data_IF_967000035094
#
_entry.id   IF_967000035094
#
_cell.length_a   1.000
_cell.length_b   1.000
_cell.length_c   1.000
_cell.angle_alpha   90.00
_cell.angle_beta   90.00
_cell.angle_gamma   90.00
#
_symmetry.space_group_name_H-M   'P 1'
#
loop_
_entity.id
_entity.type
_entity.pdbx_description
1 polymer ?
#
# COMPACT_ATOMS: atom_id res chain seq x y z
N UNK A 1 30.60 -24.40 28.81
CA UNK A 1 30.55 -23.71 27.84
C UNK A 1 29.82 -24.03 26.31
N UNK A 2 28.92 -24.36 25.62
CA UNK A 2 29.14 -24.56 24.46
C UNK A 2 28.19 -23.98 23.37
N UNK A 3 28.61 -23.26 22.48
CA UNK A 3 28.55 -21.77 21.69
C UNK A 3 27.04 -21.72 21.25
N UNK A 4 26.74 -20.41 21.86
CA UNK A 4 25.59 -19.15 20.68
C UNK A 4 25.42 -20.07 19.59
N UNK A 5 23.99 -20.44 19.14
CA UNK A 5 23.48 -20.37 17.66
C UNK A 5 22.22 -20.55 17.46
N UNK A 6 21.54 -19.06 16.76
CA UNK A 6 19.72 -18.74 16.79
C UNK A 6 19.59 -19.47 15.78
N UNK A 7 18.10 -19.69 15.85
CA UNK A 7 17.05 -19.81 15.01
C UNK A 7 15.63 -19.15 15.12
N UNK A 8 15.43 -17.67 15.16
CA UNK A 8 14.26 -17.22 15.23
C UNK A 8 14.64 -16.06 14.44
N UNK A 9 14.51 -15.65 13.32
CA UNK A 9 14.15 -15.18 12.21
C UNK A 9 14.38 -13.67 12.90
N UNK A 10 15.18 -12.78 12.39
CA UNK A 10 15.42 -11.61 13.06
C UNK A 10 14.49 -10.61 12.83
N UNK A 11 13.26 -10.74 12.46
CA UNK A 11 12.66 -9.67 12.00
C UNK A 11 10.67 -10.63 12.73
N UNK A 12 11.08 -11.59 13.27
CA UNK A 12 10.28 -12.21 14.01
C UNK A 12 9.73 -11.66 15.57
N UNK A 13 8.60 -11.29 15.47
CA UNK A 13 8.02 -10.73 16.84
C UNK A 13 8.68 -11.90 18.17
N UNK A 14 9.07 -12.87 18.11
CA UNK A 14 9.68 -13.47 19.81
C UNK A 14 11.27 -13.69 19.36
N UNK A 15 12.52 -13.46 18.31
CA UNK A 15 13.24 -13.65 18.04
C UNK A 15 13.99 -12.31 18.96
N UNK A 16 15.55 -13.05 19.61
CA UNK A 16 16.25 -12.44 20.00
C UNK A 16 16.69 -10.65 19.90
N UNK A 17 16.69 -10.66 18.25
CA UNK A 17 17.31 -9.53 17.05
C UNK A 17 16.32 -8.61 17.34
N UNK A 18 14.70 -9.07 16.69
CA UNK A 18 13.92 -8.26 16.57
C UNK A 18 13.39 -7.33 17.31
N UNK A 19 13.64 -7.59 18.75
CA UNK A 19 13.17 -6.92 19.74
C UNK A 19 13.98 -5.49 20.08
N UNK A 20 15.17 -5.58 19.70
CA UNK A 20 15.88 -4.13 19.86
C UNK A 20 15.64 -3.14 18.51
N UNK A 21 15.85 -4.23 17.29
CA UNK A 21 15.68 -3.41 16.22
C UNK A 21 13.90 -3.01 15.84
N UNK A 22 12.84 -3.60 16.33
CA UNK A 22 11.60 -3.44 15.79
C UNK A 22 11.59 -2.03 16.61
N UNK A 23 11.94 -1.73 17.73
CA UNK A 23 12.10 -0.62 18.03
C UNK A 23 12.51 0.79 18.06
N UNK A 24 13.99 0.39 17.48
CA UNK A 24 14.52 1.19 16.39
C UNK A 24 13.95 2.00 15.31
N UNK A 25 13.25 0.75 14.07
CA UNK A 25 12.48 1.13 13.16
C UNK A 25 11.09 1.44 13.41
N UNK A 26 10.42 1.51 14.25
CA UNK A 26 9.66 2.43 14.69
C UNK A 26 9.72 3.60 14.95
N UNK A 27 11.35 3.86 15.37
CA UNK A 27 11.99 5.14 15.87
C UNK A 27 12.43 5.82 14.34
N UNK A 28 12.61 5.23 13.28
CA UNK A 28 13.20 5.79 12.52
C UNK A 28 11.76 5.76 11.50
N UNK A 29 10.67 4.84 11.56
CA UNK A 29 9.79 5.38 10.99
C UNK A 29 9.10 6.15 11.52
N UNK A 30 9.11 6.98 12.85
CA UNK A 30 8.42 7.97 13.32
C UNK A 30 9.36 9.41 13.33
N UNK A 31 10.57 9.29 13.03
CA UNK A 31 11.48 9.92 12.33
C UNK A 31 10.99 10.67 10.95
N UNK A 32 11.06 9.76 10.01
CA UNK A 32 10.54 9.83 9.01
C UNK A 32 8.81 10.57 8.10
N UNK A 33 8.01 10.05 8.80
CA UNK A 33 6.97 10.50 9.53
C UNK A 33 6.86 12.25 10.05
N UNK A 34 7.91 12.34 10.81
CA UNK A 34 8.15 13.48 11.07
C UNK A 34 8.58 14.83 10.14
N UNK A 35 9.65 14.17 9.77
CA UNK A 35 10.33 14.51 8.61
C UNK A 35 9.12 15.08 7.59
N UNK A 36 8.37 14.26 6.60
CA UNK A 36 7.73 14.49 6.14
C UNK A 36 6.47 15.23 6.62
N UNK A 37 6.09 15.53 7.68
CA UNK A 37 5.19 16.56 8.32
C UNK A 37 5.68 17.60 8.33
N UNK A 38 6.92 17.82 8.90
CA UNK A 38 7.74 19.27 8.19
C UNK A 38 8.06 19.76 7.57
N UNK A 39 8.22 18.89 6.11
CA UNK A 39 8.22 19.31 4.89
C UNK A 39 7.12 19.41 3.63
N UNK A 40 6.15 18.51 4.20
CA UNK A 40 5.00 18.74 3.69
C UNK A 40 3.66 19.71 3.93
N UNK A 41 3.93 20.01 5.56
CA UNK A 41 3.19 20.84 6.06
C UNK A 41 3.88 22.23 6.58
N UNK A 42 4.44 22.56 5.97
CA UNK A 42 5.40 23.58 6.41
C UNK A 42 4.42 24.87 7.05
N UNK A 43 3.25 25.01 6.49
CA UNK A 43 2.56 26.43 6.80
C UNK A 43 2.10 26.08 8.09
N UNK A 44 1.96 24.70 9.38
CA UNK A 44 1.46 24.06 10.25
C UNK A 44 2.46 24.77 11.52
N UNK A 45 3.57 24.27 11.03
CA UNK A 45 4.85 24.68 12.17
C UNK A 45 5.06 26.40 11.77
N UNK A 46 5.19 26.77 11.06
CA UNK A 46 5.50 27.93 10.69
C UNK A 46 4.32 29.10 11.70
N UNK A 47 3.40 28.79 11.93
CA UNK A 47 2.52 29.19 12.53
C UNK A 47 2.59 28.50 13.85
N UNK A 48 2.72 27.30 14.58
CA UNK A 48 3.18 27.20 15.59
C UNK A 48 4.46 27.81 16.15
N UNK A 49 5.48 27.85 15.16
CA UNK A 49 6.99 28.95 15.76
C UNK A 49 6.66 30.20 16.14
N UNK A 50 5.57 31.34 15.34
CA UNK A 50 5.39 31.96 15.75
C UNK A 50 4.17 32.58 17.10
N UNK A 51 3.42 31.49 17.09
CA UNK A 51 2.82 31.80 18.49
C UNK A 51 3.66 31.23 19.46
N UNK A 52 4.49 30.55 19.33
CA UNK A 52 5.09 29.95 20.43
C UNK A 52 6.28 31.40 20.45
N UNK A 53 6.89 31.93 19.88
CA UNK A 53 7.51 33.27 19.79
C UNK A 53 6.70 34.18 20.13
N UNK A 54 5.56 34.55 19.89
CA UNK A 54 4.23 35.76 20.75
C UNK A 54 4.21 34.80 21.73
N UNK A 55 4.66 33.70 23.17
CA UNK A 55 4.43 33.54 24.14
C UNK A 55 2.99 32.91 23.90
N UNK A 56 2.25 32.66 22.42
CA UNK A 56 0.82 32.52 22.72
C UNK A 56 1.06 31.19 22.77
N UNK A 57 -0.19 30.35 23.22
CA UNK A 57 -0.43 28.77 23.36
C UNK A 57 -1.42 28.42 21.83
N UNK A 58 -1.07 27.71 21.41
CA UNK A 58 -1.04 27.02 20.06
C UNK A 58 -2.34 25.42 20.42
N UNK A 59 -3.13 25.84 19.45
CA UNK A 59 -4.04 24.26 19.33
C UNK A 59 -3.97 23.97 17.76
N UNK A 60 -4.00 22.95 17.61
CA UNK A 60 -3.51 22.20 16.58
C UNK A 60 -4.68 21.78 15.16
N UNK A 61 -5.91 21.66 16.43
CA UNK A 61 -7.30 21.93 15.44
C UNK A 61 -7.95 23.07 15.11
N UNK A 62 -7.21 24.36 15.91
CA UNK A 62 -7.70 25.62 15.44
C UNK A 62 -6.84 26.13 14.34
N UNK A 63 -5.52 25.49 14.57
CA UNK A 63 -4.54 25.57 13.38
C UNK A 63 -5.22 25.49 11.89
N UNK A 64 -5.47 24.52 11.97
CA UNK A 64 -6.23 23.28 11.09
C UNK A 64 -7.44 24.14 10.62
N UNK A 65 -8.04 24.66 11.00
CA UNK A 65 -9.33 24.90 10.58
C UNK A 65 -9.39 26.22 11.09
N UNK A 66 -8.26 26.87 11.37
CA UNK A 66 -7.97 28.93 10.75
C UNK A 66 -7.92 29.19 9.41
N UNK A 67 -8.48 28.09 8.25
CA UNK A 67 -8.11 29.52 6.62
C UNK A 67 -7.24 29.36 6.34
N UNK A 68 -5.59 29.59 7.44
CA UNK A 68 -4.92 29.47 6.89
C UNK A 68 -3.68 28.59 5.90
N UNK A 69 -4.00 27.62 6.37
CA UNK A 69 -3.86 26.20 5.68
C UNK A 69 -4.28 26.11 4.33
N UNK A 70 -3.45 25.56 3.68
CA UNK A 70 -4.18 25.23 2.18
C UNK A 70 -5.24 23.91 2.55
N UNK A 71 -5.83 23.72 1.80
CA UNK A 71 -7.02 22.30 1.84
C UNK A 71 -5.71 20.68 1.74
N UNK A 72 -4.77 21.52 0.57
CA UNK A 72 -4.15 20.21 0.46
C UNK A 72 -3.05 19.48 1.54
N UNK A 73 -2.35 20.90 2.12
CA UNK A 73 -1.75 20.58 3.56
C UNK A 73 -2.31 19.97 4.68
N UNK A 74 -3.56 20.62 4.83
CA UNK A 74 -4.66 20.25 5.47
C UNK A 74 -4.92 18.28 5.52
N UNK A 75 -5.25 18.05 4.41
CA UNK A 75 -5.50 16.93 4.16
C UNK A 75 -3.75 16.09 4.30
N UNK A 76 -3.00 15.98 3.77
CA UNK A 76 -1.69 15.96 3.98
C UNK A 76 -1.39 15.56 5.16
N UNK A 77 -1.63 16.68 6.23
CA UNK A 77 -1.38 16.39 7.54
C UNK A 77 -2.34 15.36 7.93
N UNK A 78 -3.31 15.63 8.11
CA UNK A 78 -4.40 14.25 8.43
C UNK A 78 -4.00 12.74 7.89
N UNK A 79 -3.96 12.61 6.76
CA UNK A 79 -2.88 11.35 6.48
C UNK A 79 -1.79 11.01 7.17
N UNK A 80 -1.05 12.21 7.22
CA UNK A 80 0.25 11.48 7.62
C UNK A 80 0.36 11.11 9.08
N UNK A 81 -0.59 11.90 10.09
CA UNK A 81 -0.80 11.98 11.59
C UNK A 81 -2.02 10.66 11.55
N UNK A 82 -2.59 10.36 10.86
CA UNK A 82 -3.49 8.57 10.95
C UNK A 82 -2.45 7.80 10.33
N UNK A 83 -1.69 8.06 9.33
CA UNK A 83 -0.23 6.65 9.36
C UNK A 83 0.87 6.25 10.57
N UNK A 84 0.58 7.84 10.86
CA UNK A 84 1.33 7.86 12.81
C UNK A 84 1.30 7.18 13.84
N UNK A 85 -0.57 7.63 13.98
CA UNK A 85 -1.06 7.15 15.44
C UNK A 85 -1.52 5.37 14.95
N UNK A 86 -1.68 4.78 13.92
CA UNK A 86 -1.90 3.40 13.63
C UNK A 86 -0.22 2.57 13.77
N UNK A 87 0.64 3.39 13.13
CA UNK A 87 2.35 2.69 13.28
C UNK A 87 2.61 2.60 14.65
N UNK A 88 2.36 3.93 15.50
CA UNK A 88 2.02 3.86 17.08
C UNK A 88 1.35 3.04 17.35
N UNK A 89 0.46 2.84 17.44
CA UNK A 89 -0.88 1.81 18.08
C UNK A 89 -0.04 0.56 17.61
N UNK A 90 0.75 0.11 16.37
CA UNK A 90 1.15 -1.47 15.97
C UNK A 90 2.21 -1.34 17.03
N UNK A 91 3.22 -0.54 17.48
CA UNK A 91 4.40 -0.70 18.27
C UNK A 91 4.16 -0.49 19.55
N UNK A 92 3.35 0.42 20.06
CA UNK A 92 2.76 0.21 21.77
C UNK A 92 1.88 -0.99 22.13
N UNK A 93 1.07 -1.67 21.34
CA UNK A 93 0.68 -2.86 21.59
C UNK A 93 1.41 -4.03 21.49
N UNK A 94 2.24 -3.88 20.24
CA UNK A 94 3.24 -4.95 20.48
C UNK A 94 4.70 -5.13 21.69
N UNK A 95 4.53 -3.60 22.25
CA UNK A 95 5.51 -3.37 23.11
C UNK A 95 5.07 -3.85 24.61
N UNK A 96 3.40 -3.39 25.00
CA UNK A 96 2.77 -3.89 25.98
C UNK A 96 2.34 -5.36 25.69
N UNK A 97 2.14 -5.57 24.92
CA UNK A 97 2.15 -7.60 25.06
C UNK A 97 3.52 -7.92 25.62
N UNK A 98 4.73 -7.26 25.38
CA UNK A 98 6.06 -7.91 25.56
C UNK A 98 5.87 -7.66 27.40
N UNK A 99 5.93 -6.58 27.86
CA UNK A 99 5.65 -5.91 28.81
C UNK A 99 4.83 -6.80 30.25
N UNK A 100 3.49 -7.05 29.58
CA UNK A 100 2.58 -7.91 30.24
C UNK A 100 2.58 -8.80 30.24
N UNK A 101 2.87 -9.86 28.91
CA UNK A 101 2.49 -11.17 28.62
C UNK A 101 1.16 -11.47 28.19
N UNK A 102 0.47 -10.81 28.36
CA UNK A 102 -1.11 -10.87 27.76
C UNK A 102 -1.49 -9.81 26.43
N UNK A 103 -2.16 -10.27 25.69
CA UNK A 103 -2.12 -10.20 24.44
C UNK A 103 -3.56 -8.96 24.21
N UNK A 104 -4.83 -9.67 25.21
CA UNK A 104 -5.66 -8.85 25.49
C UNK A 104 -6.07 -7.30 26.13
N UNK A 105 -4.91 -7.07 27.23
CA UNK A 105 -4.86 -6.06 27.55
C UNK A 105 -4.20 -4.89 26.52
N UNK A 106 -3.27 -6.14 26.24
CA UNK A 106 -2.13 -4.64 25.09
C UNK A 106 -3.04 -3.74 24.25
N UNK A 107 -4.02 -4.29 23.81
CA UNK A 107 -4.96 -3.98 22.48
C UNK A 107 -5.67 -2.30 23.20
N UNK A 108 -6.35 -2.78 24.50
CA UNK A 108 -6.84 -1.62 25.04
C UNK A 108 -6.26 -0.97 25.78
N UNK A 109 -5.06 -1.39 26.37
CA UNK A 109 -3.56 0.02 26.70
C UNK A 109 -3.15 1.25 25.36
N UNK A 110 -2.66 0.08 24.55
CA UNK A 110 -2.45 1.00 23.00
C UNK A 110 -3.11 1.57 22.14
N UNK A 111 -4.50 1.45 22.61
CA UNK A 111 -5.76 2.29 21.80
C UNK A 111 -5.92 2.97 22.60
N UNK A 112 -5.75 3.47 24.06
CA UNK A 112 -5.71 4.08 24.99
C UNK A 112 -4.81 5.49 24.96
N UNK A 113 -3.71 5.35 24.79
CA UNK A 113 -2.56 5.47 24.43
C UNK A 113 -2.34 6.64 23.43
N UNK A 114 -3.01 5.79 21.90
CA UNK A 114 -3.08 6.43 21.19
C UNK A 114 -4.35 7.47 20.67
N UNK A 115 -5.64 7.53 22.16
CA UNK A 115 -6.42 8.05 21.61
C UNK A 115 -6.35 9.34 22.43
N UNK A 116 -5.21 9.37 23.97
CA UNK A 116 -5.12 10.06 24.38
C UNK A 116 -3.50 10.84 23.93
N UNK A 117 -2.96 10.35 22.66
CA UNK A 117 -1.93 11.10 21.76
C UNK A 117 -2.91 11.96 20.95
N UNK A 118 -3.84 11.60 20.38
CA UNK A 118 -4.81 12.40 19.89
C UNK A 118 -5.25 13.50 20.19
N UNK A 119 -5.78 13.34 21.61
CA UNK A 119 -6.61 14.16 22.51
C UNK A 119 -5.83 15.72 22.45
N UNK A 120 -4.32 15.68 22.50
CA UNK A 120 -3.64 16.90 22.64
C UNK A 120 -4.00 17.70 21.55
N UNK A 121 -4.08 17.22 20.00
CA UNK A 121 -4.31 18.11 19.26
C UNK A 121 -5.41 18.99 19.30
N UNK A 122 -6.49 18.95 20.24
CA UNK A 122 -7.74 19.80 20.57
C UNK A 122 -7.66 20.37 22.02
N UNK A 123 -6.43 20.37 22.26
CA UNK A 123 -5.93 21.39 23.52
C UNK A 123 -5.07 22.28 23.34
N UNK A 124 -4.95 23.16 24.11
CA UNK A 124 -4.41 24.48 24.28
C UNK A 124 -2.65 24.34 24.65
N UNK A 125 -2.00 24.60 24.18
CA UNK A 125 -0.98 23.80 24.87
C UNK A 125 -0.23 24.49 25.72
N UNK A 126 -1.11 25.63 26.04
CA UNK A 126 -0.50 26.92 27.97
C UNK A 126 -1.92 25.60 28.47
N UNK A 127 -2.82 24.84 28.39
CA UNK A 127 -3.76 24.57 29.26
C UNK A 127 -2.68 23.40 30.14
N UNK A 128 -3.52 23.74 31.76
CA UNK A 128 -2.77 22.58 32.70
C UNK A 128 -3.30 21.48 31.92
N UNK A 129 -4.00 20.82 31.22
CA UNK A 129 -4.36 19.53 30.93
C UNK A 129 -3.47 19.68 29.65
N UNK A 130 -3.35 20.09 28.76
CA UNK A 130 -2.66 19.75 27.61
C UNK A 130 -0.91 19.08 28.74
N UNK A 131 -0.79 20.52 29.56
CA UNK A 131 0.63 19.84 30.08
C UNK A 131 0.63 18.68 31.29
N UNK A 132 -0.53 17.75 32.12
CA UNK A 132 -0.64 17.61 32.55
C UNK A 132 -0.36 16.01 31.41
N UNK A 133 -1.46 16.15 30.44
CA UNK A 133 -1.20 14.73 29.66
C UNK A 133 0.34 14.67 29.17
N UNK A 134 0.88 15.60 28.25
CA UNK A 134 2.05 15.68 27.68
C UNK A 134 3.28 14.71 28.61
N UNK A 135 3.27 15.35 30.11
CA UNK A 135 4.05 15.19 30.99
C UNK A 135 3.36 13.18 31.42
N UNK A 136 1.92 13.18 31.28
CA UNK A 136 2.09 11.57 31.86
C UNK A 136 2.64 10.85 30.21
N UNK A 137 2.27 11.65 28.84
CA UNK A 137 2.39 10.61 27.63
C UNK A 137 4.14 10.72 27.81
N UNK A 138 4.47 11.31 27.88
CA UNK A 138 6.03 11.23 27.50
C UNK A 138 7.02 10.43 28.58
N UNK A 139 6.90 9.98 29.81
CA UNK A 139 7.41 9.31 30.78
C UNK A 139 6.82 8.00 30.66
N UNK A 140 5.46 7.84 29.81
CA UNK A 140 5.14 6.43 29.68
C UNK A 140 5.90 6.19 28.86
N UNK A 141 5.93 6.82 27.52
CA UNK A 141 6.51 6.36 26.04
C UNK A 141 7.94 6.09 26.97
N UNK A 142 8.68 6.71 27.52
CA UNK A 142 10.23 6.35 27.98
C UNK A 142 10.30 4.82 29.15
N UNK A 143 9.14 4.87 29.82
CA UNK A 143 9.22 4.06 30.68
C UNK A 143 9.18 2.76 30.00
N UNK A 144 8.20 2.43 29.00
CA UNK A 144 7.71 1.38 28.20
C UNK A 144 9.18 0.93 27.34
N UNK A 145 9.92 2.18 27.25
CA UNK A 145 11.40 1.70 26.13
C UNK A 145 12.15 0.95 27.14
N UNK A 146 12.47 1.51 28.51
CA UNK A 146 13.18 1.22 29.45
C UNK A 146 12.92 -0.24 30.23
N UNK A 147 11.63 -0.99 30.31
CA UNK A 147 11.16 -2.03 31.21
C UNK A 147 11.26 -3.18 30.13
N UNK A 148 11.85 -4.12 31.23
CA UNK A 148 12.31 -5.59 30.83
C UNK A 148 11.32 -6.06 30.44
N UNK A 149 10.91 -6.70 29.37
CA UNK A 149 9.61 -7.80 28.71
C UNK A 149 10.15 -8.78 29.68
N UNK A 150 8.34 -9.44 30.19
CA UNK A 150 8.16 -10.28 30.97
C UNK A 150 8.32 -11.86 29.85
N UNK A 151 8.45 -11.94 28.60
CA UNK A 151 8.47 -12.87 27.83
C UNK A 151 9.62 -12.93 27.38
N UNK A 152 10.23 -14.63 28.53
CA UNK A 152 11.31 -15.36 28.52
C UNK A 152 11.33 -16.16 27.51
N UNK A 153 12.41 -16.26 26.76
CA UNK A 153 12.49 -17.12 25.87
C UNK A 153 12.52 -18.43 26.14
N UNK A 154 11.24 -19.04 25.27
CA UNK A 154 11.19 -20.86 25.31
C UNK A 154 12.22 -21.36 24.57
N UNK A 155 13.12 -22.30 24.49
CA UNK A 155 14.05 -23.09 24.43
C UNK A 155 13.89 -23.62 23.20
N UNK A 156 14.71 -23.78 22.30
CA UNK A 156 14.25 -24.76 21.11
C UNK A 156 13.22 -26.17 20.97
N UNK A 157 12.24 -25.38 19.86
CA UNK A 157 11.18 -26.84 20.01
C UNK A 157 12.18 -27.93 18.75
N UNK A 158 11.70 -29.53 19.75
CA UNK A 158 11.93 -30.17 18.77
C UNK A 158 11.16 -30.04 17.60
N UNK A 159 11.27 -31.31 16.58
CA UNK A 159 10.29 -31.77 15.12
C UNK A 159 8.95 -31.37 15.32
N UNK A 160 8.66 -30.65 14.92
CA UNK A 160 6.75 -29.54 15.22
C UNK A 160 6.50 -31.27 16.04
N UNK A 161 6.25 -31.02 17.06
CA UNK A 161 5.55 -32.02 17.76
C UNK A 161 4.20 -32.55 17.42
N UNK A 162 3.67 -33.70 16.22
CA UNK A 162 2.33 -34.01 16.52
C UNK A 162 1.63 -33.85 17.81
N UNK A 163 0.86 -33.37 18.02
CA UNK A 163 -0.60 -33.83 19.04
C UNK A 163 -0.50 -35.55 19.16
N UNK A 164 -1.26 -35.91 19.77
CA UNK A 164 -1.67 -36.91 20.49
C UNK A 164 -2.32 -38.00 19.53
N UNK A 165 -3.20 -36.83 18.45
CA UNK A 165 -3.66 -37.63 17.24
C UNK A 165 -3.17 -37.03 15.99
N UNK A 166 -1.38 -37.02 15.95
CA UNK A 166 -0.62 -36.93 15.01
C UNK A 166 -0.97 -35.69 14.16
N UNK A 167 -1.37 -34.57 14.84
CA UNK A 167 -1.65 -33.20 14.19
C UNK A 167 -1.07 -32.09 14.04
N UNK A 168 -0.48 -31.20 13.53
CA UNK A 168 0.23 -29.74 13.95
C UNK A 168 -0.59 -28.96 13.51
N UNK A 169 -0.41 -28.07 14.94
CA UNK A 169 -1.07 -26.73 15.08
C UNK A 169 -0.74 -25.90 14.28
N UNK A 170 -1.42 -25.19 12.81
CA UNK A 170 -1.60 -24.40 12.22
C UNK A 170 -0.47 -23.22 12.01
N UNK A 171 -0.71 -22.60 13.34
CA UNK A 171 -0.38 -21.55 13.90
C UNK A 171 1.45 -22.08 13.71
N UNK A 172 1.96 -22.80 14.13
CA UNK A 172 3.17 -23.22 14.12
C UNK A 172 4.31 -24.01 12.95
N UNK A 173 2.81 -24.43 11.94
CA UNK A 173 3.60 -24.67 10.53
C UNK A 173 3.71 -23.34 9.65
N UNK A 174 2.62 -22.20 10.02
CA UNK A 174 2.82 -21.26 8.79
C UNK A 174 3.96 -20.45 9.19
N UNK A 175 4.47 -19.53 8.48
CA UNK A 175 5.88 -18.72 8.08
C UNK A 175 5.15 -17.36 7.26
N UNK A 176 5.29 -16.58 7.96
CA UNK A 176 4.98 -15.08 7.57
C UNK A 176 5.79 -14.58 6.52
N UNK A 177 7.31 -14.15 7.09
CA UNK A 177 8.27 -13.54 6.26
C UNK A 177 8.49 -14.43 5.49
N UNK A 178 8.77 -15.59 5.26
CA UNK A 178 8.97 -16.97 3.75
C UNK A 178 8.41 -16.45 2.76
N UNK A 179 6.93 -16.11 2.97
CA UNK A 179 5.96 -16.17 2.28
C UNK A 179 5.69 -14.75 1.75
N UNK A 180 6.06 -13.89 2.17
CA UNK A 180 6.25 -12.71 1.68
C UNK A 180 7.28 -12.70 0.65
N UNK A 181 9.12 -13.01 1.63
CA UNK A 181 9.99 -12.70 0.50
C UNK A 181 9.77 -13.64 -0.52
N UNK A 182 9.21 -14.90 -0.36
CA UNK A 182 8.83 -15.79 -1.44
C UNK A 182 8.18 -14.86 -2.66
N UNK A 183 7.23 -14.28 -2.38
CA UNK A 183 6.66 -13.46 -3.32
C UNK A 183 7.35 -12.63 -3.66
N UNK A 184 8.09 -11.67 -3.01
CA UNK A 184 8.98 -11.00 -3.79
C UNK A 184 9.80 -10.98 -4.41
N UNK A 185 10.64 -12.31 -4.08
CA UNK A 185 11.59 -12.60 -5.37
C UNK A 185 10.71 -13.18 -6.52
N UNK A 186 10.04 -13.83 -6.12
CA UNK A 186 9.45 -14.68 -7.86
C UNK A 186 8.95 -13.26 -8.45
N UNK A 187 8.06 -12.17 -8.15
CA UNK A 187 7.64 -10.98 -8.49
C UNK A 187 8.72 -10.30 -9.13
N UNK A 188 10.07 -9.62 -8.43
CA UNK A 188 11.19 -8.82 -8.85
C UNK A 188 12.17 -9.45 -9.33
N UNK A 189 12.82 -10.60 -9.04
CA UNK A 189 14.07 -11.36 -9.53
C UNK A 189 13.79 -12.11 -10.55
N UNK A 190 12.24 -13.01 -10.77
CA UNK A 190 11.46 -13.82 -11.62
C UNK A 190 10.66 -13.30 -13.22
N UNK A 191 9.79 -12.90 -12.58
CA UNK A 191 8.52 -12.56 -13.44
C UNK A 191 9.16 -11.06 -13.96
N UNK A 192 9.27 -9.99 -12.76
CA UNK A 192 10.00 -8.91 -13.22
C UNK A 192 11.33 -8.79 -14.78
N UNK A 193 12.14 -9.26 -14.39
CA UNK A 193 13.42 -9.89 -15.75
C UNK A 193 12.81 -10.13 -16.68
N UNK A 194 12.06 -11.49 -16.66
CA UNK A 194 10.76 -11.83 -17.46
C UNK A 194 10.67 -10.83 -18.72
N UNK A 195 9.54 -10.46 -18.04
CA UNK A 195 8.81 -8.75 -18.61
C UNK A 195 9.85 -7.57 -18.96
N UNK A 196 10.73 -7.56 -18.33
CA UNK A 196 11.64 -6.40 -18.94
C UNK A 196 12.26 -6.52 -20.14
N UNK A 197 13.31 -8.18 -20.55
CA UNK A 197 13.61 -8.66 -20.67
C UNK A 197 12.69 -8.53 -22.68
N UNK A 198 11.59 -9.18 -22.14
CA UNK A 198 10.32 -8.88 -23.33
C UNK A 198 10.07 -7.59 -24.32
N UNK A 199 9.71 -6.88 -22.93
CA UNK A 199 9.54 -5.37 -23.37
C UNK A 199 10.89 -4.95 -24.43
N UNK A 200 11.98 -5.58 -24.24
CA UNK A 200 13.34 -4.57 -24.72
C UNK A 200 13.69 -5.75 -26.02
N UNK A 201 13.28 -7.34 -26.39
CA UNK A 201 13.07 -7.37 -27.78
C UNK A 201 12.58 -6.70 -28.71
N UNK A 202 11.54 -6.43 -28.23
CA UNK A 202 9.97 -6.27 -28.91
C UNK A 202 9.36 -5.01 -28.33
N UNK A 203 9.85 -3.68 -28.45
CA UNK A 203 8.69 -2.53 -27.99
C UNK A 203 7.56 -2.39 -28.97
N UNK A 204 7.23 -2.45 -30.30
CA UNK A 204 6.27 -2.55 -30.38
C UNK A 204 5.17 -3.23 -30.43
N UNK A 205 5.62 -4.87 -29.62
CA UNK A 205 4.75 -5.94 -29.54
C UNK A 205 3.55 -5.40 -28.22
N UNK A 206 4.17 -4.66 -27.23
CA UNK A 206 3.29 -3.71 -26.17
C UNK A 206 3.07 -2.70 -26.60
N UNK A 207 2.84 -1.95 -27.71
CA UNK A 207 2.07 -0.79 -28.47
C UNK A 207 0.96 -1.45 -29.17
N UNK A 208 1.43 -2.62 -30.29
CA UNK A 208 0.00 -3.16 -30.38
C UNK A 208 -0.94 -3.46 -29.77
N UNK A 209 -0.67 -3.83 -28.73
CA UNK A 209 -1.36 -5.01 -27.46
C UNK A 209 -2.36 -3.95 -26.92
N UNK A 210 -1.43 -2.53 -26.54
CA UNK A 210 -2.17 -1.37 -25.43
C UNK A 210 -2.79 -1.78 -24.79
N UNK A 211 -3.99 -1.49 -24.09
CA UNK A 211 -4.54 -1.65 -22.78
C UNK A 211 -4.69 -3.29 -22.50
N UNK A 212 -4.71 -4.13 -23.69
CA UNK A 212 -5.02 -5.23 -23.42
C UNK A 212 -3.80 -6.44 -22.94
N UNK A 213 -2.82 -5.57 -22.43
CA UNK A 213 -1.42 -6.17 -21.76
C UNK A 213 -1.42 -6.34 -20.51
N UNK A 214 -2.39 -5.49 -19.85
CA UNK A 214 -2.64 -6.03 -18.63
C UNK A 214 -3.10 -7.40 -18.45
N UNK A 215 -4.31 -7.92 -19.52
CA UNK A 215 -4.49 -9.15 -18.99
C UNK A 215 -3.57 -10.17 -19.95
N UNK A 216 -2.43 -9.48 -20.71
CA UNK A 216 -1.08 -10.43 -21.08
C UNK A 216 -0.66 -10.83 -19.59
N UNK A 217 -0.26 -9.90 -18.97
CA UNK A 217 0.59 -9.92 -17.49
C UNK A 217 -0.32 -10.89 -16.46
N UNK A 218 -1.90 -11.00 -16.40
CA UNK A 218 -2.60 -11.41 -16.05
C UNK A 218 -2.57 -13.02 -16.32
N UNK A 219 -2.23 -13.49 -17.66
CA UNK A 219 -2.34 -14.56 -17.39
C UNK A 219 -1.08 -15.38 -17.03
N UNK A 220 0.63 -14.37 -17.59
CA UNK A 220 1.75 -15.15 -17.36
C UNK A 220 2.14 -15.43 -15.78
N UNK A 221 1.33 -14.39 -14.96
CA UNK A 221 1.36 -14.08 -13.55
C UNK A 221 0.66 -15.75 -13.27
N UNK A 222 -0.40 -15.54 -13.62
CA UNK A 222 -1.63 -16.95 -12.77
C UNK A 222 -1.21 -18.09 -13.68
N UNK A 223 -0.08 -18.48 -14.58
CA UNK A 223 0.14 -19.78 -15.41
C UNK A 223 1.62 -19.84 -14.40
N UNK A 224 2.52 -19.00 -13.91
CA UNK A 224 3.18 -19.33 -13.34
C UNK A 224 2.96 -19.90 -11.63
N UNK A 225 2.24 -18.80 -11.05
CA UNK A 225 1.87 -19.37 -9.73
C UNK A 225 0.63 -20.49 -9.73
N UNK A 226 0.01 -20.64 -11.01
CA UNK A 226 -1.01 -21.79 -10.93
C UNK A 226 -0.28 -23.28 -11.04
N UNK A 227 0.71 -23.03 -11.88
CA UNK A 227 1.50 -24.32 -11.91
C UNK A 227 2.27 -24.37 -11.25
N UNK A 228 2.97 -23.42 -10.89
CA UNK A 228 4.21 -23.92 -9.35
C UNK A 228 3.65 -24.23 -8.10
N UNK A 229 2.64 -23.70 -7.75
CA UNK A 229 2.02 -23.98 -6.40
C UNK A 229 0.82 -25.17 -6.32
N UNK A 230 1.18 -26.11 -7.57
CA UNK A 230 0.24 -27.18 -7.54
C UNK A 230 0.67 -28.18 -7.38
N UNK A 231 0.24 -29.60 -7.34
CA UNK A 231 0.77 -30.92 -6.84
C UNK A 231 1.56 -31.00 -7.86
N UNK A 232 1.87 -30.70 -9.08
CA UNK A 232 3.16 -30.89 -10.25
C UNK A 232 4.33 -30.20 -9.81
N UNK A 233 4.23 -29.02 -9.25
CA UNK A 233 5.72 -28.59 -8.34
C UNK A 233 5.27 -29.00 -7.01
N UNK A 234 4.71 -29.63 -6.57
CA UNK A 234 4.93 -30.18 -4.98
C UNK A 234 4.51 -28.70 -4.11
N UNK A 235 3.46 -28.18 -4.87
CA UNK A 235 3.39 -26.70 -4.35
C UNK A 235 4.49 -25.75 -4.27
N UNK A 236 5.48 -25.72 -4.15
CA UNK A 236 6.74 -24.61 -4.94
C UNK A 236 6.79 -24.10 -5.94
N UNK A 237 6.99 -22.91 -5.74
CA UNK A 237 7.16 -21.79 -7.09
C UNK A 237 8.76 -21.99 -6.26
N UNK A 238 9.64 -21.56 -7.16
CA UNK A 238 10.76 -21.10 -7.29
C UNK A 238 11.67 -20.76 -5.99
N UNK A 239 10.80 -19.36 -5.82
CA UNK A 239 11.31 -18.98 -4.52
C UNK A 239 11.07 -19.64 -3.05
N UNK A 240 9.58 -20.26 -3.56
CA UNK A 240 9.40 -20.90 -2.27
C UNK A 240 10.11 -22.23 -1.76
N UNK A 241 10.77 -22.66 -2.78
CA UNK A 241 11.55 -23.91 -2.67
C UNK A 241 12.86 -23.62 -2.09
N UNK A 242 13.61 -22.33 -2.40
CA UNK A 242 14.88 -22.01 -1.86
C UNK A 242 14.44 -21.86 -0.41
N UNK A 243 13.17 -20.77 0.04
CA UNK A 243 12.27 -20.72 1.85
C UNK A 243 12.44 -21.88 2.39
N UNK A 244 12.25 -22.66 1.61
CA UNK A 244 11.77 -24.07 2.68
C UNK A 244 10.30 -23.89 2.90
N UNK A 245 9.06 -23.59 1.78
CA UNK A 245 7.93 -23.42 2.24
C UNK A 245 7.24 -24.25 1.11
N UNK A 246 6.01 -24.71 1.20
CA UNK A 246 5.11 -25.22 0.31
C UNK A 246 3.74 -24.96 0.66
N UNK A 247 2.39 -24.89 -0.90
CA UNK A 247 0.93 -24.84 -0.71
C UNK A 247 0.70 -25.83 -0.37
N UNK A 248 -0.55 -26.25 0.36
CA UNK A 248 -1.02 -27.63 0.81
C UNK A 248 -2.77 -27.10 1.03
N UNK A 249 -3.58 -28.30 1.05
CA UNK A 249 -4.51 -28.24 2.32
C UNK A 249 -4.10 -28.67 3.37
N UNK A 250 -5.57 -29.10 4.29
CA UNK A 250 -6.04 -28.95 5.78
C UNK A 250 -5.26 -29.95 5.74
N UNK A 251 -5.08 -31.27 4.90
CA UNK A 251 -4.63 -32.53 5.25
C UNK A 251 -3.35 -32.93 4.95
N UNK A 252 -2.18 -31.44 4.91
CA UNK A 252 -1.28 -31.42 4.20
C UNK A 252 -0.80 -31.98 2.43
N UNK A 253 -1.84 -32.25 1.93
CA UNK A 253 -2.04 -32.33 0.07
C UNK A 253 -1.64 -31.25 -0.33
N UNK A 254 -0.70 -31.51 -1.58
CA UNK A 254 -0.46 -30.63 -2.16
C UNK A 254 -1.86 -30.50 -3.18
N UNK A 255 -1.86 -29.14 -3.47
CA UNK A 255 -3.29 -28.63 -4.31
C UNK A 255 -3.47 -29.24 -5.71
N UNK A 256 -4.48 -29.98 -6.41
CA UNK A 256 -4.51 -30.18 -7.85
C UNK A 256 -4.47 -28.61 -8.47
N UNK A 257 -4.32 -28.62 -10.03
CA UNK A 257 -3.72 -28.07 -10.73
C UNK A 257 -5.25 -27.00 -11.08
N UNK A 258 -6.34 -27.46 -10.85
CA UNK A 258 -7.34 -26.15 -11.05
C UNK A 258 -7.86 -25.40 -9.57
N UNK A 259 -7.42 -25.90 -8.54
CA UNK A 259 -7.60 -24.88 -7.68
C UNK A 259 -6.60 -24.00 -7.40
N UNK A 260 -4.87 -24.57 -7.50
CA UNK A 260 -3.90 -23.76 -7.65
C UNK A 260 -3.83 -22.59 -8.79
N UNK A 261 -4.66 -22.54 -10.23
CA UNK A 261 -5.42 -21.93 -10.78
C UNK A 261 -6.12 -21.18 -10.60
N UNK A 262 -7.11 -21.27 -9.52
CA UNK A 262 -8.25 -20.45 -9.25
C UNK A 262 -7.75 -19.36 -8.42
N UNK A 263 -6.49 -19.81 -6.85
CA UNK A 263 -6.24 -19.52 -5.95
C UNK A 263 -4.98 -18.32 -6.88
N UNK A 264 -3.69 -18.52 -7.95
CA UNK A 264 -3.46 -17.48 -8.13
C UNK A 264 -4.51 -16.89 -9.25
N UNK A 265 -4.95 -16.90 -9.89
CA UNK A 265 -6.35 -15.94 -10.26
C UNK A 265 -6.65 -14.74 -9.06
N UNK A 266 -6.95 -15.38 -8.36
CA UNK A 266 -7.84 -14.52 -6.94
C UNK A 266 -6.41 -13.51 -6.31
N UNK A 267 -5.34 -14.12 -6.41
CA UNK A 267 -4.17 -13.67 -6.02
C UNK A 267 -3.99 -12.56 -7.00
N UNK A 268 -3.75 -12.85 -8.36
CA UNK A 268 -3.06 -11.90 -9.45
C UNK A 268 -4.48 -10.60 -9.23
N UNK A 269 -5.70 -10.83 -9.28
CA UNK A 269 -6.86 -10.01 -8.44
C UNK A 269 -6.46 -8.89 -7.54
N UNK A 270 -5.90 -9.63 -6.57
CA UNK A 270 -5.92 -8.86 -5.48
C UNK A 270 -4.47 -7.78 -5.36
N UNK A 271 -3.36 -8.41 -6.12
CA UNK A 271 -2.10 -7.75 -5.45
C UNK A 271 -1.68 -7.16 -7.17
N UNK A 272 -1.90 -7.55 -8.38
CA UNK A 272 -1.28 -7.27 -9.75
C UNK A 272 -2.41 -6.32 -10.22
N UNK A 273 -3.56 -6.58 -10.47
CA UNK A 273 -3.92 -5.44 -11.47
C UNK A 273 -4.63 -4.48 -10.37
N UNK A 274 -4.50 -4.07 -8.97
CA UNK A 274 -4.55 -2.53 -8.66
C UNK A 274 -3.55 -1.89 -9.02
N UNK A 275 -2.54 -2.14 -9.11
CA UNK A 275 -1.35 -1.14 -9.57
C UNK A 275 -1.29 -1.23 -10.96
N UNK A 276 -1.85 -2.07 -11.84
CA UNK A 276 -1.76 -1.76 -13.35
C UNK A 276 -3.05 -0.86 -14.06
N UNK A 277 -4.01 -1.22 -13.35
CA UNK A 277 -4.90 0.23 -13.27
C UNK A 277 -4.94 1.40 -13.02
N UNK A 278 -4.44 1.65 -11.64
CA UNK A 278 -3.56 2.70 -11.05
C UNK A 278 -3.22 3.76 -12.21
N UNK A 279 -1.94 2.81 -12.78
CA UNK A 279 -0.84 2.93 -13.62
C UNK A 279 -1.54 3.52 -15.16
N UNK A 280 -2.08 2.67 -15.71
CA UNK A 280 -3.75 3.22 -16.55
C UNK A 280 -4.08 4.66 -16.22
N UNK A 281 -4.73 4.42 -15.28
CA UNK A 281 -5.78 5.54 -14.84
C UNK A 281 -4.73 7.19 -14.43
N UNK A 282 -3.59 6.79 -14.41
CA UNK A 282 -2.51 7.88 -14.49
C UNK A 282 -2.74 8.63 -15.61
N UNK A 283 -2.60 8.21 -16.96
CA UNK A 283 -2.53 8.77 -18.51
C UNK A 283 -3.79 8.75 -19.12
N UNK A 284 -4.84 8.18 -18.99
CA UNK A 284 -5.65 7.47 -19.81
C UNK A 284 -7.04 7.59 -18.39
N UNK A 285 -7.79 8.18 -19.17
CA UNK A 285 -9.12 8.20 -19.24
C UNK A 285 -10.19 7.31 -18.95
N UNK A 286 -10.86 6.69 -17.76
CA UNK A 286 -11.14 5.36 -17.98
C UNK A 286 -12.51 5.27 -18.03
N UNK A 287 -13.09 4.39 -18.92
CA UNK A 287 -15.04 4.21 -18.77
C UNK A 287 -15.37 4.08 -17.57
N UNK A 288 -16.94 4.21 -17.09
CA UNK A 288 -17.47 3.97 -16.00
C UNK A 288 -17.21 2.28 -15.43
N UNK A 289 -17.29 1.45 -16.31
CA UNK A 289 -17.14 -0.09 -16.03
C UNK A 289 -15.63 -0.24 -15.25
N UNK A 290 -14.77 0.59 -16.03
CA UNK A 290 -13.76 -0.06 -15.76
C UNK A 290 -12.99 0.78 -14.30
N UNK A 291 -13.03 2.19 -14.21
CA UNK A 291 -13.66 2.17 -12.52
C UNK A 291 -14.03 1.77 -11.63
N UNK A 292 -15.18 1.12 -11.69
CA UNK A 292 -16.29 0.26 -11.20
C UNK A 292 -14.86 -1.10 -10.98
N UNK A 293 -14.73 -1.46 -11.69
CA UNK A 293 -13.40 -2.73 -11.89
C UNK A 293 -12.25 -2.42 -11.02
N UNK A 294 -12.31 -1.21 -10.96
CA UNK A 294 -10.46 -0.57 -10.05
C UNK A 294 -11.11 -0.81 -8.62
N UNK A 295 -12.06 0.37 -8.24
CA UNK A 295 -12.84 0.01 -6.84
C UNK A 295 -13.34 -1.15 -6.32
N UNK A 296 -13.16 -2.02 -7.32
CA UNK A 296 -13.67 -3.65 -6.67
C UNK A 296 -12.24 -3.81 -6.49
N UNK A 297 -11.33 -4.04 -7.26
CA UNK A 297 -9.88 -4.69 -6.94
C UNK A 297 -9.53 -4.17 -5.88
N UNK A 298 -9.26 -2.74 -6.00
CA UNK A 298 -8.88 -1.91 -4.77
C UNK A 298 -9.19 -2.63 -3.51
N UNK A 299 -10.79 -2.81 -3.25
CA UNK A 299 -11.54 -3.12 -1.81
C UNK A 299 -11.00 -4.70 -1.80
N UNK A 300 -10.88 -5.30 -2.89
CA UNK A 300 -10.07 -7.16 -2.77
C UNK A 300 -8.68 -7.00 -2.55
N UNK A 301 -7.91 -6.05 -2.75
CA UNK A 301 -6.50 -5.71 -2.98
C UNK A 301 -5.98 -5.62 -0.91
N UNK A 302 -7.09 -4.90 -0.70
CA UNK A 302 -7.33 -3.86 1.11
C UNK A 302 -7.40 -4.86 2.03
N UNK A 303 -8.52 -6.16 1.59
CA UNK A 303 -9.23 -7.30 2.45
C UNK A 303 -7.76 -8.14 2.28
N UNK A 304 -7.29 -8.53 1.35
CA UNK A 304 -6.02 -8.99 1.08
C UNK A 304 -4.61 -8.84 1.84
N UNK A 305 -4.60 -7.77 2.10
CA UNK A 305 -2.96 -7.35 2.80
C UNK A 305 -3.65 -7.09 4.65
N UNK A 306 -4.80 -6.37 4.61
CA UNK A 306 -5.22 -6.63 5.78
C UNK A 306 -5.40 -8.16 6.32
N UNK A 307 -6.13 -8.92 5.95
CA UNK A 307 -5.51 -10.28 6.53
C UNK A 307 -4.60 -11.63 6.29
N UNK A 308 -3.73 -10.77 5.51
CA UNK A 308 -2.06 -11.38 5.22
C UNK A 308 -1.78 -10.50 6.95
N UNK A 309 -1.79 -9.34 7.42
CA UNK A 309 -1.54 -9.02 8.29
C UNK A 309 -2.20 -9.24 9.85
N UNK A 310 -3.13 -9.49 9.98
CA UNK A 310 -4.23 -9.79 10.68
C UNK A 310 -4.55 -10.68 11.35
N UNK A 311 -4.49 -11.53 10.31
CA UNK A 311 -4.93 -13.12 10.25
C UNK A 311 -3.60 -14.23 10.97
N UNK A 312 -3.22 -13.93 12.24
CA UNK A 312 -2.19 -14.47 12.69
C UNK A 312 -2.18 -15.59 12.89
N UNK A 313 -3.47 -16.75 13.38
CA UNK A 313 -3.74 -17.66 13.21
C UNK A 313 -3.62 -18.75 11.90
N UNK A 314 -3.95 -18.65 11.19
CA UNK A 314 -3.97 -19.41 9.79
C UNK A 314 -2.96 -18.92 8.25
N UNK A 315 -2.74 -17.40 8.79
CA UNK A 315 -1.86 -16.39 7.32
C UNK A 315 -2.62 -16.79 6.50
N UNK A 316 -3.85 -16.93 6.01
CA UNK A 316 -5.01 -17.07 4.47
C UNK A 316 -5.40 -15.79 4.59
N UNK A 317 -4.70 -15.43 3.29
CA UNK A 317 -6.12 -14.43 2.49
C UNK A 317 -7.18 -14.99 1.65
N UNK A 318 -7.35 -13.89 0.73
CA UNK A 318 -8.41 -14.10 0.27
C UNK A 318 -8.48 -15.29 -0.66
N UNK A 319 -7.10 -15.24 -1.65
CA UNK A 319 -6.77 -16.41 -2.59
C UNK A 319 -6.79 -17.45 -1.66
N UNK A 320 -6.54 -18.09 -0.56
CA UNK A 320 -5.72 -19.38 0.19
C UNK A 320 -7.50 -19.64 0.57
N UNK A 321 -8.34 -18.51 1.22
CA UNK A 321 -9.35 -18.89 1.46
C UNK A 321 -10.74 -19.89 0.71
N UNK A 322 -10.04 -19.11 -0.74
CA UNK A 322 -11.43 -19.61 -1.77
C UNK A 322 -11.05 -21.17 -2.04
N UNK A 323 -9.77 -21.42 -1.84
CA UNK A 323 -9.72 -22.97 -1.63
C UNK A 323 -8.83 -23.51 -0.58
N UNK A 324 -9.10 -22.95 0.53
CA UNK A 324 -9.14 -23.71 1.57
C UNK A 324 -7.40 -24.39 2.01
N UNK A 325 -6.51 -23.40 0.85
CA UNK A 325 -4.87 -23.79 1.30
C UNK A 325 -4.29 -22.70 2.48
N UNK A 326 -3.18 -23.63 2.75
CA UNK A 326 -2.05 -22.78 3.70
C UNK A 326 -0.97 -23.30 3.02
N UNK A 327 0.03 -22.07 3.57
CA UNK A 327 1.74 -21.92 3.40
C UNK A 327 2.33 -22.26 4.12
N UNK A 328 2.81 -23.30 4.63
CA UNK A 328 3.51 -24.16 5.44
C UNK A 328 4.99 -24.63 5.29
N UNK A 329 6.02 -25.02 6.62
CA UNK A 329 7.11 -25.25 5.93
C UNK A 329 7.12 -26.42 5.42
N UNK A 330 7.95 -26.75 5.20
CA UNK A 330 8.30 -28.23 3.97
C UNK A 330 8.67 -29.00 5.17
N UNK A 331 9.03 -28.93 6.19
CA UNK A 331 9.02 -29.55 7.46
C UNK A 331 8.05 -30.32 8.00
N UNK A 332 6.73 -29.92 7.64
CA UNK A 332 5.15 -29.80 8.28
C UNK A 332 4.89 -31.29 7.40
N UNK A 333 4.41 -32.34 7.95
CA UNK A 333 4.40 -33.61 6.92
C UNK A 333 2.93 -34.39 7.64
N UNK A 334 2.67 -34.00 8.68
CA UNK A 334 1.24 -34.06 9.22
C UNK A 334 -0.22 -32.73 8.78
N UNK A 335 -1.08 -33.38 8.89
CA UNK A 335 -2.24 -32.33 8.69
C UNK A 335 -2.39 -31.57 9.79
N UNK A 336 -3.49 -30.23 9.41
CA UNK A 336 -3.50 -28.82 10.06
C UNK A 336 -4.38 -29.32 11.09
N UNK A 337 -4.15 -29.07 12.63
CA UNK A 337 -5.27 -28.50 13.28
C UNK A 337 -5.61 -26.92 13.68
N UNK A 338 -7.10 -26.41 14.13
CA UNK A 338 -7.26 -25.07 14.56
C UNK A 338 -7.06 -24.12 13.44
N UNK A 339 -7.38 -25.25 11.94
CA UNK A 339 -7.12 -24.30 10.98
C UNK A 339 -8.26 -23.31 10.48
N UNK A 340 -9.56 -22.86 11.33
CA UNK A 340 -10.71 -22.19 11.28
C UNK A 340 -10.06 -20.67 11.79
N UNK A 341 -10.77 -19.88 10.73
CA UNK A 341 -9.77 -18.44 10.75
C UNK A 341 -10.75 -17.66 11.63
N UNK A 342 -10.06 -16.36 12.43
CA UNK A 342 -10.87 -15.73 13.49
C UNK A 342 -11.50 -14.97 12.53
N UNK A 343 -12.74 -14.80 12.81
CA UNK A 343 -13.50 -13.97 12.33
C UNK A 343 -13.41 -12.27 12.75
N UNK A 344 -12.88 -12.02 13.91
CA UNK A 344 -12.57 -10.74 14.13
C UNK A 344 -11.71 -10.53 12.86
N UNK A 345 -10.10 -10.19 12.79
CA UNK A 345 -9.68 -9.91 11.89
C UNK A 345 -10.18 -10.12 10.33
N UNK A 346 -10.99 -10.62 9.94
CA UNK A 346 -11.88 -11.14 8.84
C UNK A 346 -13.13 -9.72 8.61
N UNK A 347 -14.16 -8.97 9.14
CA UNK A 347 -14.89 -8.43 9.80
C UNK A 347 -14.04 -7.06 9.46
N UNK A 348 -12.88 -6.93 10.55
CA UNK A 348 -12.32 -5.86 10.27
C UNK A 348 -11.84 -5.25 9.01
N UNK A 349 -11.22 -6.28 8.10
CA UNK A 349 -10.84 -6.28 7.08
C UNK A 349 -11.66 -5.98 6.11
N UNK A 350 -12.53 -6.18 6.17
CA UNK A 350 -13.60 -5.96 4.95
C UNK A 350 -14.57 -4.45 5.55
N UNK A 351 -14.48 -4.04 6.69
CA UNK A 351 -15.16 -2.75 7.42
C UNK A 351 -14.31 -1.83 6.69
N UNK A 352 -12.63 -1.74 6.65
CA UNK A 352 -11.31 -1.02 6.28
C UNK A 352 -11.81 -1.03 4.80
N UNK A 353 -11.69 -2.34 3.95
CA UNK A 353 -11.61 -2.15 2.59
C UNK A 353 -12.69 -1.46 2.19
N UNK A 354 -13.86 -1.36 2.58
CA UNK A 354 -14.95 -0.96 2.02
C UNK A 354 -14.89 0.69 2.27
N UNK A 355 -14.58 1.07 3.45
CA UNK A 355 -14.32 2.76 3.98
C UNK A 355 -12.95 2.99 2.73
N UNK A 356 -11.94 2.41 2.59
CA UNK A 356 -11.05 2.35 1.36
C UNK A 356 -11.64 2.07 -0.06
N UNK A 357 -12.58 1.41 -0.29
CA UNK A 357 -13.25 1.35 -1.71
C UNK A 357 -14.06 2.80 -2.18
N UNK A 358 -15.51 2.82 -0.81
CA UNK A 358 -15.47 4.22 -0.74
C UNK A 358 -14.78 5.85 -1.27
N UNK A 359 -13.98 5.90 -0.22
CA UNK A 359 -12.92 6.89 -0.48
C UNK A 359 -12.54 7.04 -2.01
N UNK A 360 -12.04 5.67 -2.51
CA UNK A 360 -11.60 6.01 -3.73
C UNK A 360 -12.63 5.77 -4.59
N UNK A 361 -13.70 5.71 -4.76
CA UNK A 361 -14.81 6.01 -5.21
C UNK A 361 -15.12 7.52 -5.44
N UNK A 362 -15.12 7.91 -4.31
CA UNK A 362 -15.02 9.42 -4.02
C UNK A 362 -13.85 10.13 -4.75
N UNK A 363 -12.85 10.10 -4.46
CA UNK A 363 -11.94 10.19 -5.02
C UNK A 363 -11.92 10.44 -6.71
N UNK A 364 -12.39 9.20 -7.45
CA UNK A 364 -12.94 9.34 -8.83
C UNK A 364 -13.95 10.21 -9.57
N UNK A 365 -15.09 10.64 -9.02
CA UNK A 365 -15.96 11.09 -9.21
C UNK A 365 -15.20 12.48 -8.92
N UNK A 366 -14.10 13.02 -8.18
CA UNK A 366 -13.87 14.43 -8.03
C UNK A 366 -12.74 14.36 -9.20
N UNK A 367 -11.90 13.23 -9.79
CA UNK A 367 -11.23 13.71 -10.60
C UNK A 367 -12.25 13.53 -12.33
N UNK A 368 -13.01 13.34 -12.24
CA UNK A 368 -13.91 12.98 -13.48
C UNK A 368 -14.92 14.62 -13.39
N UNK A 369 -14.69 15.32 -12.83
CA UNK A 369 -15.18 16.59 -12.59
C UNK A 369 -14.19 17.97 -12.91
N UNK A 370 -12.71 17.11 -12.60
CA UNK A 370 -12.01 18.26 -13.28
C UNK A 370 -11.44 18.01 -14.47
N UNK A 371 -12.04 17.68 -15.22
CA UNK A 371 -11.87 17.11 -17.14
C UNK A 371 -12.47 18.42 -17.89
N UNK A 372 -11.42 19.09 -18.68
CA UNK A 372 -11.63 19.99 -19.87
C UNK A 372 -13.41 20.10 -20.63
N UNK A 373 -13.59 21.03 -21.36
CA UNK A 373 -14.93 20.79 -21.91
C UNK A 373 -15.20 19.59 -23.13
N UNK A 374 -16.14 18.39 -23.36
CA UNK A 374 -15.90 17.50 -24.18
C UNK A 374 -15.41 18.20 -25.69
N UNK A 375 -15.94 19.38 -25.87
CA UNK A 375 -16.22 19.79 -27.25
C UNK A 375 -14.70 20.37 -27.37
N UNK A 376 -14.08 20.89 -27.08
CA UNK A 376 -12.84 21.82 -27.11
C UNK A 376 -12.38 20.26 -27.28
N UNK A 377 -11.91 19.33 -26.25
CA UNK A 377 -10.80 18.34 -26.56
C UNK A 377 -11.51 17.67 -28.22
N UNK A 378 -12.37 17.57 -28.24
CA UNK A 378 -13.11 16.41 -29.52
C UNK A 378 -12.21 17.62 -30.91
N UNK A 379 -12.60 18.99 -30.85
CA UNK A 379 -12.35 19.89 -31.76
C UNK A 379 -10.22 20.13 -31.71
N UNK A 380 -9.86 19.13 -30.92
CA UNK A 380 -8.23 19.93 -30.83
C UNK A 380 -7.96 17.66 -31.40
N UNK A 381 -8.54 16.99 -31.26
CA UNK A 381 -8.61 15.67 -31.67
C UNK A 381 -8.36 15.42 -33.26
N UNK A 382 -9.50 16.39 -33.68
CA UNK A 382 -9.71 16.83 -34.99
C UNK A 382 -9.08 17.18 -35.65
N UNK A 383 -8.91 18.51 -35.88
CA UNK A 383 -7.71 19.58 -36.26
C UNK A 383 -6.43 19.39 -36.04
N UNK A 384 -5.86 18.71 -35.04
CA UNK A 384 -4.39 18.49 -34.87
C UNK A 384 -4.19 17.01 -34.87
N UNK A 385 -5.24 16.00 -35.66
CA UNK A 385 -5.12 14.70 -35.70
C UNK A 385 -4.19 14.18 -35.12
N UNK A 386 -4.83 14.11 -33.35
CA UNK A 386 -4.08 13.52 -32.46
C UNK A 386 -5.11 12.89 -31.91
N UNK A 387 -4.82 12.20 -30.95
CA UNK A 387 -5.93 11.36 -29.90
C UNK A 387 -5.16 12.02 -28.40
N UNK A 388 -6.15 12.38 -27.71
CA UNK A 388 -6.19 12.89 -26.31
C UNK A 388 -6.61 11.69 -24.81
N UNK A 389 -5.93 10.56 -24.13
CA UNK A 389 -6.68 9.96 -23.37
C UNK A 389 -6.67 10.05 -22.28
N UNK A 390 -6.43 11.33 -21.85
CA UNK A 390 -6.94 11.95 -20.51
C UNK A 390 -6.30 13.53 -20.61
N UNK A 391 -7.29 14.11 -20.16
CA UNK A 391 -7.13 15.41 -19.52
C UNK A 391 -7.55 16.34 -18.41
N UNK A 392 -7.35 17.28 -18.03
CA UNK A 392 -7.46 17.97 -16.53
C UNK A 392 -7.37 19.26 -16.77
N UNK A 393 -8.17 20.08 -16.08
CA UNK A 393 -8.37 21.89 -16.07
C UNK A 393 -8.74 21.84 -14.30
N UNK A 394 -7.79 22.59 -13.90
CA UNK A 394 -7.79 22.36 -12.18
C UNK A 394 -7.75 23.86 -12.01
N UNK A 395 -8.52 24.64 -11.10
CA UNK A 395 -8.57 26.13 -11.14
C UNK A 395 -7.93 26.52 -9.80
N UNK A 396 -7.15 27.33 -9.21
CA UNK A 396 -6.45 27.38 -7.82
C UNK A 396 -7.48 28.50 -7.47
N UNK A 397 -7.58 27.89 -6.11
CA UNK A 397 -8.34 28.94 -5.27
C UNK A 397 -7.97 30.36 -5.04
N UNK A 398 -6.62 30.32 -5.26
CA UNK A 398 -6.23 31.42 -4.20
C UNK A 398 -5.83 32.64 -6.17
N UNK A 399 -5.86 32.66 -7.00
CA UNK A 399 -5.53 33.02 -8.23
C UNK A 399 -7.05 33.38 -9.24
N UNK A 400 -7.68 32.50 -8.65
CA UNK A 400 -9.24 32.32 -9.64
C UNK A 400 -8.91 31.60 -11.29
N UNK A 401 -7.04 31.34 -11.38
CA UNK A 401 -6.97 31.16 -12.87
C UNK A 401 -6.64 29.62 -12.72
N UNK A 402 -6.99 28.63 -14.25
CA UNK A 402 -7.03 27.36 -14.51
C UNK A 402 -5.59 27.02 -15.01
N UNK A 403 -5.25 25.72 -14.38
CA UNK A 403 -4.72 25.56 -15.55
C UNK A 403 -4.42 24.08 -15.97
N UNK A 404 -4.24 24.14 -16.92
CA UNK A 404 -5.36 22.93 -18.22
C UNK A 404 -4.09 21.85 -19.07
N UNK A 405 -4.22 20.50 -18.35
CA UNK A 405 -3.28 19.60 -18.48
C UNK A 405 -3.79 18.59 -19.57
N UNK A 406 -3.52 18.25 -20.65
CA UNK A 406 -3.88 17.03 -21.53
C UNK A 406 -2.59 15.96 -22.10
N UNK A 407 -2.69 14.75 -22.15
CA UNK A 407 -2.34 14.00 -21.70
C UNK A 407 -2.20 12.88 -23.39
N UNK A 408 -1.16 12.74 -23.80
CA UNK A 408 -0.88 11.89 -25.46
C UNK A 408 -0.16 11.24 -25.32
N UNK A 409 -0.66 9.94 -26.00
CA UNK A 409 0.52 8.82 -26.29
C UNK A 409 1.01 9.17 -27.41
N UNK A 410 2.63 8.82 -27.45
CA UNK A 410 3.05 9.35 -28.56
C UNK A 410 4.08 8.14 -28.64
N UNK A 411 5.18 7.84 -29.09
CA UNK A 411 6.46 7.11 -30.34
C UNK A 411 7.38 7.63 -29.57
N UNK A 412 7.92 9.37 -29.69
CA UNK A 412 8.79 10.07 -29.10
C UNK A 412 8.40 10.88 -27.91
N UNK A 413 8.88 10.68 -27.15
CA UNK A 413 8.66 11.96 -25.42
C UNK A 413 8.78 13.02 -25.64
N UNK A 414 10.00 13.29 -26.34
CA UNK A 414 10.78 14.64 -26.92
C UNK A 414 10.18 15.37 -28.04
N UNK A 415 9.27 14.93 -28.41
CA UNK A 415 8.36 15.82 -29.59
C UNK A 415 8.39 17.54 -29.21
N UNK A 416 9.03 17.92 -29.18
CA UNK A 416 8.56 19.56 -28.60
C UNK A 416 7.80 20.37 -29.38
N UNK A 417 8.02 19.88 -30.99
CA UNK A 417 7.05 20.30 -31.90
C UNK A 417 5.73 20.51 -31.95
N UNK A 418 5.17 19.35 -31.49
CA UNK A 418 4.20 18.92 -30.96
C UNK A 418 3.40 19.36 -30.28
N UNK A 419 4.13 19.22 -28.76
CA UNK A 419 3.49 19.88 -27.81
C UNK A 419 3.43 21.07 -27.92
N UNK A 420 4.29 22.37 -28.50
CA UNK A 420 4.01 23.81 -28.47
C UNK A 420 2.86 23.93 -29.62
N UNK A 421 2.80 22.38 -30.64
CA UNK A 421 1.56 23.15 -31.43
C UNK A 421 0.06 23.00 -30.85
N UNK A 422 0.22 22.01 -29.90
CA UNK A 422 -0.92 21.60 -28.84
C UNK A 422 -1.26 23.07 -28.36
N UNK A 423 0.05 23.34 -27.43
CA UNK A 423 -0.36 24.23 -26.26
C UNK A 423 -0.94 26.10 -26.84
N UNK A 424 -0.31 26.30 -28.10
CA UNK A 424 -0.62 26.89 -28.75
C UNK A 424 -2.00 26.78 -29.23
N UNK A 425 -2.78 26.12 -29.97
CA UNK A 425 -3.79 25.35 -30.15
C UNK A 425 -4.45 25.89 -29.15
N UNK A 426 -4.82 25.30 -27.81
CA UNK A 426 -5.67 25.30 -26.79
C UNK A 426 -5.63 26.85 -26.54
N UNK A 427 -4.16 27.67 -26.32
CA UNK A 427 -4.21 29.27 -26.01
C UNK A 427 -5.18 29.56 -26.45
N UNK A 428 -5.22 29.53 -27.92
CA UNK A 428 -6.32 30.39 -28.75
C UNK A 428 -7.69 30.06 -28.48
N UNK A 429 -7.92 29.02 -27.93
CA UNK A 429 -9.84 28.42 -28.40
C UNK A 429 -9.71 28.26 -25.92
N UNK A 430 -8.79 28.97 -25.33
CA UNK A 430 -9.28 28.76 -24.02
C UNK A 430 -9.97 30.10 -23.32
N UNK A 431 -10.63 30.14 -22.69
CA UNK A 431 -10.73 31.47 -21.68
C UNK A 431 -9.77 32.62 -20.92
N UNK A 432 -9.79 33.60 -21.17
CA UNK A 432 -8.56 34.83 -20.34
C UNK A 432 -8.46 33.92 -18.74
N UNK A 433 -9.45 33.41 -18.07
CA UNK A 433 -8.78 32.95 -16.97
C UNK A 433 -8.12 31.42 -16.93
N UNK A 434 -7.55 30.90 -18.07
CA UNK A 434 -6.37 30.16 -18.40
C UNK A 434 -4.96 30.61 -17.93
N UNK A 435 -4.24 29.97 -16.44
CA UNK A 435 -3.29 30.76 -16.85
C UNK A 435 -1.88 29.81 -17.34
N UNK A 436 -1.99 28.20 -17.26
CA UNK A 436 -1.24 27.49 -17.62
C UNK A 436 -1.59 26.18 -18.18
N UNK A 437 -0.99 25.46 -19.36
CA UNK A 437 -1.10 24.58 -20.59
C UNK A 437 0.07 23.66 -20.38
N UNK A 438 -0.34 22.70 -19.84
CA UNK A 438 0.30 21.52 -19.97
C UNK A 438 0.44 20.36 -20.59
N UNK A 439 1.32 20.34 -21.81
CA UNK A 439 1.16 19.17 -22.76
C UNK A 439 1.82 17.88 -22.18
N UNK A 440 1.38 16.53 -21.52
CA UNK A 440 1.77 15.64 -21.19
C UNK A 440 2.04 14.45 -22.35
N UNK A 441 3.58 14.20 -23.03
CA UNK A 441 3.36 13.18 -23.89
C UNK A 441 4.43 11.78 -23.06
N UNK A 442 3.46 10.71 -23.51
CA UNK A 442 4.13 9.92 -22.96
C UNK A 442 3.80 8.43 -23.69
N UNK A 443 4.57 7.48 -23.45
CA UNK A 443 4.47 6.43 -23.52
C UNK A 443 4.28 5.51 -22.52
N UNK A 444 3.73 4.17 -22.76
CA UNK A 444 3.31 3.69 -21.64
C UNK A 444 2.92 1.55 -22.24
N UNK A 445 3.78 1.17 -21.50
CA UNK A 445 3.36 -0.34 -22.16
C UNK A 445 3.91 -0.88 -20.90
N UNK A 446 3.05 -1.59 -20.49
CA UNK A 446 3.02 -2.85 -19.39
C UNK A 446 3.45 -4.13 -19.79
N UNK A 447 3.65 -5.33 -19.39
CA UNK A 447 3.97 -6.74 -19.65
C UNK A 447 4.37 -7.35 -18.44
N UNK A 448 3.58 -8.57 -18.46
CA UNK A 448 3.66 -8.91 -16.83
C UNK A 448 3.32 -8.38 -15.90
N UNK A 449 4.18 -8.12 -14.27
CA UNK A 449 4.36 -7.58 -13.25
C UNK A 449 4.95 -6.41 -13.94
N UNK A 450 5.82 -6.00 -14.71
CA UNK A 450 6.26 -4.59 -15.26
C UNK A 450 5.52 -3.69 -15.64
N UNK A 451 5.64 -2.22 -15.60
CA UNK A 451 5.17 -1.46 -16.20
C UNK A 451 6.09 -0.16 -16.22
N UNK A 452 6.35 0.50 -18.00
CA UNK A 452 7.07 0.95 -18.26
C UNK A 452 6.47 2.51 -18.55
N UNK A 453 6.15 3.37 -17.79
CA UNK A 453 5.79 4.73 -18.02
C UNK A 453 6.63 5.87 -17.75
N UNK A 454 6.88 6.29 -19.49
CA UNK A 454 8.00 7.23 -19.59
C UNK A 454 6.77 8.36 -19.91
N UNK A 455 7.03 9.39 -19.36
CA UNK A 455 6.51 11.08 -19.82
C UNK A 455 7.46 12.45 -19.53
N UNK A 456 6.88 13.27 -20.37
CA UNK A 456 7.90 14.96 -20.34
C UNK A 456 6.69 15.73 -20.46
N UNK A 457 6.53 16.57 -19.49
CA UNK A 457 5.55 17.64 -19.55
C UNK A 457 6.41 18.65 -19.89
N UNK A 458 5.20 19.15 -20.94
CA UNK A 458 5.97 20.94 -21.52
C UNK A 458 5.08 22.27 -20.81
N UNK A 459 4.99 22.96 -20.54
CA UNK A 459 4.18 23.86 -19.83
C UNK A 459 4.60 25.10 -20.68
N UNK A 460 3.56 25.95 -21.00
CA UNK A 460 3.47 27.07 -21.75
C UNK A 460 2.16 27.92 -20.65
N UNK A 461 2.80 29.21 -20.46
CA UNK A 461 2.28 30.27 -19.98
C UNK A 461 1.20 31.01 -21.20
N UNK A 462 -0.23 31.08 -20.93
CA UNK A 462 -1.60 31.43 -21.07
C UNK A 462 -1.22 32.79 -21.77
N UNK A 463 -0.48 33.57 -21.37
CA UNK A 463 -0.74 35.19 -21.45
C UNK A 463 -0.77 35.89 -22.58
#
# INVERSE_FOLDING_TARGET
>A
MKELRENKNPFTINGYLGRKWYFILGIIIAAINFILQFTLCRSIFTEIMQLTHAEKGYCIYKILTSGFISKGEAISYAILLSVGIILSFINNKKRITDVLGKETHSYLIAGILALLTVSLMFLNSNSALFNLLYVLILPASCILLLLPGKLMIAPYEEPMETDACGNIETKKAVSFWKRLLAYFIDASCILAPISLFALKINPDLISKIGDFSILTGLAIFVLYFGIMNSEICKGQTLAKSVLGIKVVDEANNYLPLNKSILRAFVLAVCVMMPAAISHLLAVKDLSTFMKIIYVLVITAGTIFYLLFLFNFKTRQTLHDLTVKSYVVTTRCQAPLKDNKINATPVVFAVLIAVMCGMFTSLGLIGLSRMTMPAELISNTEKELNIKITKNSSVTSYKTGKSTLTVFIPVKDINDEQLAKKVSEYLKNKTDENTETINVLLYKFASFGNATLLKKRVYTQTAE
#
